data_IF_172686734547
#
_entry.id   IF_172686734547
#
_cell.length_a   1.000
_cell.length_b   1.000
_cell.length_c   1.000
_cell.angle_alpha   90.00
_cell.angle_beta   90.00
_cell.angle_gamma   90.00
#
_symmetry.space_group_name_H-M   'P 1'
#
loop_
_entity.id
_entity.type
_entity.pdbx_description
1 polymer ?
#
# COMPACT_ATOMS: atom_id res chain seq x y z
N UNK A 1 -18.37 5.57 10.75
CA UNK A 1 -17.20 4.89 10.89
C UNK A 1 -17.06 4.12 9.34
N UNK A 2 -16.53 4.75 8.38
CA UNK A 2 -16.29 4.23 6.93
C UNK A 2 -15.22 2.98 7.00
N UNK A 3 -15.87 1.45 6.92
CA UNK A 3 -14.85 0.52 7.41
C UNK A 3 -13.51 0.69 5.77
N UNK A 4 -12.44 0.60 6.34
CA UNK A 4 -11.31 0.77 5.40
C UNK A 4 -11.69 0.11 4.50
N UNK A 5 -11.17 0.36 3.31
CA UNK A 5 -11.54 -1.34 2.27
C UNK A 5 -10.22 -1.33 1.24
N UNK A 6 -10.15 -2.62 1.65
CA UNK A 6 -9.03 -3.37 1.21
C UNK A 6 -8.78 -4.25 0.20
N UNK A 7 -7.60 -4.03 -0.45
CA UNK A 7 -7.77 -5.35 -1.56
C UNK A 7 -6.15 -6.34 -1.38
N UNK A 8 -6.29 -7.46 -2.47
CA UNK A 8 -5.36 -8.25 -2.42
C UNK A 8 -3.72 -7.14 -3.61
N UNK A 9 -2.32 -7.64 -3.28
CA UNK A 9 -1.61 -7.60 -3.92
C UNK A 9 -2.03 -8.02 -5.84
N UNK A 10 -2.65 -9.07 -5.56
CA UNK A 10 -3.02 -9.43 -6.79
C UNK A 10 -3.81 -8.92 -7.93
N UNK A 11 -4.66 -8.25 -7.11
CA UNK A 11 -5.42 -7.01 -7.93
C UNK A 11 -5.22 -5.37 -7.80
N UNK A 12 -3.79 -5.38 -7.70
CA UNK A 12 -3.16 -3.69 -7.69
C UNK A 12 -3.27 -3.38 -9.53
N UNK A 13 -3.21 -4.52 -10.80
CA UNK A 13 -3.48 -3.97 -11.88
C UNK A 13 -4.76 -3.06 -11.93
N UNK A 14 -6.13 -3.81 -11.49
CA UNK A 14 -7.40 -3.43 -11.85
C UNK A 14 -7.69 -2.41 -10.85
N UNK A 15 -7.08 -2.19 -9.60
CA UNK A 15 -7.39 -1.34 -8.55
C UNK A 15 -6.84 0.05 -8.52
N UNK A 16 -5.24 -0.10 -9.11
CA UNK A 16 -4.45 1.17 -9.11
C UNK A 16 -4.15 1.35 -10.36
N UNK A 17 -4.45 0.39 -11.54
CA UNK A 17 -3.40 1.00 -12.79
C UNK A 17 -1.88 0.54 -12.74
N UNK A 18 -1.48 -0.13 -11.42
CA UNK A 18 0.03 -0.62 -11.62
C UNK A 18 0.12 -2.05 -11.23
N UNK A 19 1.82 -2.16 -12.01
CA UNK A 19 1.70 -3.75 -11.71
C UNK A 19 2.14 -4.26 -10.37
N UNK A 20 1.64 -5.38 -9.50
CA UNK A 20 1.93 -6.14 -8.48
C UNK A 20 3.54 -6.01 -7.84
N UNK A 21 4.54 -5.86 -8.80
CA UNK A 21 5.99 -5.30 -8.56
C UNK A 21 5.94 -4.46 -8.03
N UNK A 22 5.46 -2.93 -8.56
CA UNK A 22 5.38 -1.33 -8.42
C UNK A 22 4.87 -1.69 -6.90
N UNK A 23 3.77 -2.08 -6.34
CA UNK A 23 3.34 -2.31 -5.14
C UNK A 23 3.94 -3.07 -4.09
N UNK A 24 4.60 -3.92 -4.03
CA UNK A 24 5.60 -4.40 -3.69
C UNK A 24 7.00 -3.16 -3.36
N UNK A 25 7.74 -3.04 -4.29
CA UNK A 25 8.42 -1.89 -4.30
C UNK A 25 8.16 -0.30 -3.46
N UNK A 26 7.19 -0.05 -3.57
CA UNK A 26 6.60 1.03 -2.70
C UNK A 26 6.70 0.41 -1.28
N UNK A 27 5.88 -0.59 -0.79
CA UNK A 27 6.03 -1.08 0.64
C UNK A 27 7.54 -1.38 0.88
N UNK A 28 8.10 -1.74 0.12
CA UNK A 28 9.95 -1.67 0.77
C UNK A 28 10.43 -0.70 0.60
N UNK A 29 10.05 0.23 -0.16
CA UNK A 29 10.55 1.85 0.20
C UNK A 29 9.30 2.70 1.47
N UNK A 30 8.84 1.64 2.19
CA UNK A 30 8.12 2.49 3.61
C UNK A 30 7.01 3.37 2.50
N UNK A 31 6.60 3.72 1.37
CA UNK A 31 5.45 4.66 0.97
C UNK A 31 4.03 3.79 1.35
N UNK A 32 4.05 2.87 1.35
CA UNK A 32 2.58 2.08 1.62
C UNK A 32 3.10 0.96 2.61
N UNK A 33 2.15 0.29 2.94
CA UNK A 33 2.08 -0.72 4.39
C UNK A 33 1.28 -1.71 3.63
N UNK A 34 1.86 -3.26 3.94
CA UNK A 34 1.31 -4.06 3.50
C UNK A 34 0.85 -5.09 4.91
N UNK A 35 -0.36 -4.99 4.77
CA UNK A 35 -0.87 -6.43 6.18
C UNK A 35 -1.04 -7.30 5.78
N UNK A 36 -0.29 -8.96 6.80
CA UNK A 36 -0.86 -9.52 6.75
C UNK A 36 -1.70 -10.81 7.16
N UNK A 37 -2.52 -10.86 7.49
CA UNK A 37 -3.40 -12.06 8.16
C UNK A 37 -3.81 -13.25 7.49
N UNK A 38 -3.25 -14.65 8.13
CA UNK A 38 -4.01 -15.91 8.24
C UNK A 38 -3.49 -16.38 6.55
N UNK A 39 -2.09 -16.03 6.41
CA UNK A 39 -1.37 -16.81 4.57
C UNK A 39 -1.81 -15.22 4.21
N UNK A 40 -2.53 -14.83 3.86
CA UNK A 40 -2.96 -13.55 3.19
C UNK A 40 -2.43 -12.05 3.18
N UNK A 41 -1.89 -11.15 2.38
CA UNK A 41 -1.67 -10.10 1.82
C UNK A 41 -2.90 -9.24 1.40
N UNK A 42 -2.75 -8.13 2.40
CA UNK A 42 -3.45 -6.88 2.19
C UNK A 42 -3.00 -5.86 2.04
N UNK A 43 -3.60 -5.06 1.39
CA UNK A 43 -3.17 -3.40 1.12
C UNK A 43 -4.64 -2.41 1.43
N UNK A 44 -4.35 -1.46 2.40
CA UNK A 44 -5.17 -0.26 2.46
C UNK A 44 -5.71 0.44 1.04
N UNK A 45 -6.51 0.44 0.33
CA UNK A 45 -6.62 1.27 -1.02
C UNK A 45 -6.78 2.54 -0.73
N UNK A 46 -7.25 3.44 0.38
CA UNK A 46 -7.22 4.87 0.49
C UNK A 46 -5.61 4.96 0.93
N UNK A 47 -4.74 4.59 1.52
CA UNK A 47 -3.23 4.82 2.08
C UNK A 47 -2.20 4.56 0.09
N UNK A 48 -2.64 3.79 -0.67
CA UNK A 48 -2.18 3.71 -1.78
C UNK A 48 -2.64 4.89 -2.79
N UNK A 49 -3.85 5.14 -2.74
CA UNK A 49 -4.32 6.51 -3.50
C UNK A 49 -4.01 7.87 -2.75
N UNK A 50 -3.60 8.10 -1.41
CA UNK A 50 -2.67 9.47 -0.79
C UNK A 50 -1.68 9.15 -1.34
N UNK A 51 -0.65 7.92 -1.01
CA UNK A 51 0.58 7.88 -1.75
C UNK A 51 0.47 8.57 -3.82
N UNK A 52 -0.33 7.80 -4.14
CA UNK A 52 -0.28 7.90 -5.66
C UNK A 52 -0.47 9.56 -6.17
N UNK A 53 -2.13 9.96 -5.22
CA UNK A 53 -2.06 11.59 -5.40
C UNK A 53 -1.36 13.01 -4.78
N UNK A 54 -1.01 12.52 -3.85
CA UNK A 54 0.34 13.27 -3.42
C UNK A 54 -0.58 13.78 -1.89
N UNK A 55 -1.25 13.67 -1.53
CA UNK A 55 -1.66 13.81 -0.13
C UNK A 55 -1.07 13.48 0.69
N UNK A 56 -0.51 12.88 0.94
CA UNK A 56 0.68 11.96 1.98
C UNK A 56 1.99 12.60 1.48
N UNK A 57 2.30 13.64 0.90
CA UNK A 57 3.89 14.08 1.01
C UNK A 57 4.25 14.82 2.40
N UNK A 58 3.78 14.25 3.37
CA UNK A 58 4.59 14.47 4.55
C UNK A 58 4.42 12.93 5.53
N UNK A 59 5.10 12.09 4.86
CA UNK A 59 5.98 10.91 5.78
C UNK A 59 7.60 11.07 5.85
N UNK A 60 8.27 12.11 6.03
CA UNK A 60 9.48 11.96 6.13
C UNK A 60 9.71 10.67 7.19
N UNK A 61 10.49 10.30 6.86
CA UNK A 61 11.41 9.46 8.10
C UNK A 61 10.86 8.00 8.58
N UNK A 62 11.04 7.07 8.25
CA UNK A 62 10.99 6.08 8.77
C UNK A 62 12.46 4.78 7.73
N UNK A 63 13.52 4.92 9.24
CA UNK A 63 14.92 3.69 8.71
C UNK A 63 14.22 2.53 9.11
N UNK A 64 15.11 1.74 8.48
CA UNK A 64 14.01 0.16 8.66
C UNK A 64 14.60 -0.45 10.29
N UNK A 65 14.37 -0.98 10.58
CA UNK A 65 15.04 -2.15 11.58
C UNK A 65 14.76 -3.71 12.00
N UNK A 66 14.98 -4.52 11.65
CA UNK A 66 14.85 -5.98 11.74
C UNK A 66 14.95 -6.80 11.20
#
# INVERSE_FOLDING_TARGET
>A
MTTPVTCRPSQAKETFGISRATLYRWADKGHIRLHKRAGLTFVVVQEVMDFITGVGDQMGDHQPKG
#
